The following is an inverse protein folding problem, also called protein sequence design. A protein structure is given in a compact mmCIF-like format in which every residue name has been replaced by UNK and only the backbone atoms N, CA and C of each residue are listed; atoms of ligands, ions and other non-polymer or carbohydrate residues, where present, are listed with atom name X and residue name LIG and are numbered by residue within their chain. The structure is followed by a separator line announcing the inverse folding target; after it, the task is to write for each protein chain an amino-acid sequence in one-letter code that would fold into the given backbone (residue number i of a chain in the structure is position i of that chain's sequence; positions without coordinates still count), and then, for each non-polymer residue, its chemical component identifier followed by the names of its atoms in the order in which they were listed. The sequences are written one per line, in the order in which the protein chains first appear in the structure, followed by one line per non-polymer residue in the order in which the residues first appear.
data_IF_972099713781
#
_entry.id   IF_972099713781
#
_cell.length_a   1.000
_cell.length_b   1.000
_cell.length_c   1.000
_cell.angle_alpha   90.00
_cell.angle_beta   90.00
_cell.angle_gamma   90.00
#
_symmetry.space_group_name_H-M   'P 1'
#
loop_
_entity.id
_entity.type
_entity.pdbx_description
1 polymer ?
#
# COMPACT_ATOMS: atom_id res chain seq x y z
N UNK A 1 44.33 -0.98 -52.93
CA UNK A 1 44.85 0.38 -52.23
C UNK A 1 44.17 0.14 -50.48
N UNK A 2 45.27 0.20 -49.56
CA UNK A 2 45.73 0.91 -48.35
C UNK A 2 44.86 1.22 -47.67
N UNK A 3 44.91 1.39 -46.59
CA UNK A 3 46.20 1.01 -45.41
C UNK A 3 45.24 0.24 -43.98
N UNK A 4 45.59 -0.95 -43.38
CA UNK A 4 47.02 -0.81 -42.22
C UNK A 4 46.83 0.61 -40.76
N UNK A 5 46.49 0.38 -39.50
CA UNK A 5 48.07 -0.49 -39.21
C UNK A 5 47.51 -0.65 -37.82
N UNK A 6 48.12 -1.14 -36.81
CA UNK A 6 48.89 -2.76 -36.58
C UNK A 6 48.97 -2.65 -34.95
N UNK A 7 48.53 -4.05 -34.27
CA UNK A 7 49.66 -4.66 -33.64
C UNK A 7 49.15 -4.79 -31.92
N UNK A 8 49.33 -5.08 -31.02
CA UNK A 8 50.51 -6.85 -30.49
C UNK A 8 49.77 -7.64 -29.84
N UNK A 9 49.51 -8.63 -29.45
CA UNK A 9 50.51 -9.79 -28.54
C UNK A 9 50.54 -9.43 -27.08
N UNK A 10 50.64 -10.54 -26.30
CA UNK A 10 51.57 -11.45 -26.43
C UNK A 10 50.11 -12.75 -25.62
N UNK A 11 50.70 -14.29 -25.73
CA UNK A 11 51.48 -15.21 -25.57
C UNK A 11 51.56 -15.59 -24.19
N UNK A 12 51.68 -16.95 -23.67
CA UNK A 12 51.44 -18.05 -23.85
C UNK A 12 50.54 -18.63 -21.69
N UNK A 13 50.35 -20.05 -22.28
CA UNK A 13 51.05 -21.40 -22.67
C UNK A 13 50.52 -22.77 -22.36
N UNK A 14 50.86 -23.71 -22.37
CA UNK A 14 50.13 -25.02 -21.79
C UNK A 14 50.95 -26.19 -21.59
N UNK A 15 50.84 -26.98 -20.84
CA UNK A 15 51.19 -28.54 -21.73
C UNK A 15 50.28 -29.79 -21.24
N UNK A 16 49.88 -30.71 -22.85
CA UNK A 16 49.63 -31.77 -22.20
C UNK A 16 51.28 -32.41 -21.82
N UNK A 17 51.29 -33.95 -22.18
CA UNK A 17 50.01 -35.71 -22.41
C UNK A 17 50.10 -36.28 -21.15
N UNK A 18 50.15 -37.26 -20.82
CA UNK A 18 49.78 -38.68 -21.99
C UNK A 18 48.96 -39.33 -21.07
N UNK A 19 48.43 -41.11 -21.84
CA UNK A 19 48.51 -41.72 -21.25
C UNK A 19 48.81 -43.52 -21.85
N UNK A 20 49.15 -44.74 -21.32
CA UNK A 20 49.46 -45.51 -21.60
C UNK A 20 49.07 -46.94 -20.90
N UNK A 21 49.20 -48.05 -21.27
CA UNK A 21 48.70 -49.04 -20.57
C UNK A 21 49.73 -50.34 -20.81
N UNK A 22 49.13 -51.39 -20.63
CA UNK A 22 49.69 -53.12 -20.49
C UNK A 22 50.68 -52.95 -19.09
N UNK A 23 50.07 -53.76 -18.20
CA UNK A 23 49.99 -54.93 -17.88
C UNK A 23 51.02 -55.87 -18.10
N UNK A 24 50.88 -56.96 -17.03
CA UNK A 24 51.39 -58.21 -16.48
C UNK A 24 50.82 -58.98 -15.34
N UNK A 25 51.04 -60.33 -15.44
CA UNK A 25 50.57 -61.47 -14.39
C UNK A 25 51.31 -61.44 -12.73
N UNK A 26 51.03 -61.67 -11.78
CA UNK A 26 50.87 -62.93 -11.08
C UNK A 26 49.88 -62.95 -9.54
N UNK A 27 50.29 -64.07 -9.36
CA UNK A 27 48.96 -64.38 -8.06
C UNK A 27 50.27 -65.49 -7.15
N UNK A 28 49.86 -66.20 -6.18
CA UNK A 28 48.56 -66.62 -5.32
C UNK A 28 48.79 -66.38 -3.68
N UNK A 29 47.82 -66.47 -3.24
CA UNK A 29 47.07 -67.05 -2.20
C UNK A 29 47.31 -66.79 -0.95
N UNK A 30 46.73 -65.92 0.18
CA UNK A 30 46.10 -66.21 1.82
C UNK A 30 44.57 -65.62 2.14
N UNK A 31 43.58 -65.49 2.93
CA UNK A 31 44.22 -66.51 3.66
C UNK A 31 43.25 -67.07 4.85
N UNK A 32 42.07 -67.02 4.81
CA UNK A 32 40.84 -67.12 5.89
C UNK A 32 40.64 -65.77 6.84
N UNK A 33 38.93 -65.78 7.42
CA UNK A 33 38.70 -65.11 8.80
C UNK A 33 38.62 -63.90 8.74
N UNK A 34 37.05 -63.22 8.90
CA UNK A 34 36.79 -62.36 9.67
C UNK A 34 35.60 -62.08 10.09
N UNK A 35 34.96 -62.26 10.56
CA UNK A 35 33.92 -62.95 11.60
C UNK A 35 32.64 -61.47 11.86
N UNK A 36 31.33 -62.07 11.86
CA UNK A 36 30.03 -61.15 11.59
C UNK A 36 30.41 -60.12 13.33
N UNK A 37 29.82 -58.58 13.15
CA UNK A 37 29.32 -58.00 13.64
C UNK A 37 28.16 -57.01 13.66
N UNK A 38 27.37 -56.97 13.38
CA UNK A 38 26.07 -56.11 12.75
C UNK A 38 26.43 -54.89 13.79
N UNK A 39 26.74 -53.69 13.69
CA UNK A 39 26.67 -52.61 14.72
C UNK A 39 25.48 -51.90 13.92
N UNK A 40 24.22 -51.76 14.73
CA UNK A 40 22.75 -51.20 14.56
C UNK A 40 23.13 -49.99 15.37
N UNK A 41 23.71 -49.01 14.76
CA UNK A 41 23.76 -47.57 14.93
C UNK A 41 21.98 -47.19 14.56
N UNK A 42 21.49 -46.70 16.04
CA UNK A 42 20.13 -45.75 16.06
C UNK A 42 20.61 -44.70 15.88
N UNK A 43 20.68 -44.27 14.60
CA UNK A 43 20.88 -42.84 14.36
C UNK A 43 19.57 -42.26 14.74
N UNK A 44 18.82 -41.60 15.80
CA UNK A 44 18.02 -40.64 16.11
C UNK A 44 18.12 -39.28 15.06
N UNK A 45 16.90 -39.24 13.95
CA UNK A 45 16.98 -37.76 13.52
C UNK A 45 17.01 -37.11 13.99
N UNK A 46 18.40 -36.55 13.89
CA UNK A 46 18.72 -35.05 15.08
C UNK A 46 17.40 -33.99 13.70
N UNK A 47 16.86 -33.42 13.90
CA UNK A 47 16.14 -32.23 13.13
C UNK A 47 16.99 -30.94 13.48
N UNK A 48 17.73 -31.16 11.88
CA UNK A 48 18.53 -29.52 11.78
C UNK A 48 17.25 -28.62 11.59
N UNK A 49 16.79 -27.68 12.62
CA UNK A 49 16.36 -26.61 12.74
C UNK A 49 16.65 -25.29 11.93
N UNK A 50 16.75 -25.95 10.15
CA UNK A 50 16.87 -24.81 9.21
C UNK A 50 15.68 -23.27 9.10
N UNK A 51 16.07 -22.32 9.15
CA UNK A 51 15.22 -21.67 9.13
C UNK A 51 14.53 -21.07 7.80
N UNK A 52 13.36 -21.67 8.04
CA UNK A 52 12.47 -22.15 6.25
C UNK A 52 11.80 -23.57 7.02
N UNK A 53 11.85 -24.06 7.86
CA UNK A 53 11.31 -25.78 7.76
C UNK A 53 9.58 -25.34 8.23
N UNK A 54 9.09 -24.37 8.54
CA UNK A 54 8.20 -24.42 9.56
C UNK A 54 6.49 -24.34 8.77
N UNK A 55 6.30 -25.39 7.42
CA UNK A 55 5.27 -25.86 6.42
C UNK A 55 5.09 -27.12 6.65
N UNK A 56 5.54 -27.64 7.61
CA UNK A 56 5.51 -29.07 7.57
C UNK A 56 4.59 -30.12 9.07
N UNK A 57 4.21 -29.08 9.52
CA UNK A 57 3.37 -29.75 10.81
C UNK A 57 2.22 -29.04 11.64
N UNK A 58 1.00 -29.15 9.99
CA UNK A 58 -0.06 -29.44 10.25
C UNK A 58 -0.75 -30.83 9.57
N UNK A 59 -2.04 -31.48 9.85
CA UNK A 59 -2.42 -32.46 9.31
C UNK A 59 -2.64 -32.14 7.96
N UNK A 60 -2.69 -33.41 7.25
CA UNK A 60 -2.24 -33.37 5.68
C UNK A 60 -3.66 -33.17 4.77
N UNK A 61 -3.76 -32.72 4.12
CA UNK A 61 -5.28 -31.70 3.08
C UNK A 61 -6.36 -32.83 3.12
N UNK A 62 -5.64 -33.64 2.60
CA UNK A 62 -6.14 -35.12 2.17
C UNK A 62 -5.37 -36.26 2.91
N UNK A 63 -6.31 -37.53 3.39
CA UNK A 63 -5.50 -39.07 3.17
C UNK A 63 -5.23 -39.81 2.30
N UNK A 64 -5.49 -39.19 0.72
CA UNK A 64 -4.96 -39.42 0.01
C UNK A 64 -3.79 -38.96 -0.73
N UNK A 65 -2.51 -39.67 -0.82
CA UNK A 65 -1.22 -39.07 -0.98
C UNK A 65 -1.00 -38.51 -2.23
N UNK A 66 -1.66 -38.85 -3.55
CA UNK A 66 -2.16 -38.17 -4.54
C UNK A 66 -2.53 -36.82 -4.69
N UNK A 67 -3.57 -36.46 -3.98
CA UNK A 67 -4.42 -35.71 -3.78
C UNK A 67 -3.20 -34.54 -3.27
N UNK A 68 -2.64 -34.75 -1.71
CA UNK A 68 -1.98 -34.28 -1.80
C UNK A 68 -0.92 -33.56 -1.96
N UNK A 69 -0.05 -34.48 -3.00
CA UNK A 69 0.78 -33.92 -3.74
C UNK A 69 0.07 -33.02 -4.83
N UNK A 70 -0.39 -33.49 -5.32
CA UNK A 70 -1.51 -32.50 -6.58
C UNK A 70 -1.61 -30.78 -5.88
N UNK A 71 -2.21 -30.93 -4.52
CA UNK A 71 -2.60 -29.70 -3.64
C UNK A 71 -0.52 -28.77 -3.12
N UNK A 72 0.30 -29.32 -3.27
CA UNK A 72 1.30 -28.80 -3.33
C UNK A 72 1.89 -28.23 -4.11
N UNK A 73 1.73 -28.78 -5.17
CA UNK A 73 2.01 -28.41 -6.60
C UNK A 73 1.30 -27.38 -6.63
N UNK A 74 -0.09 -27.19 -6.88
CA UNK A 74 -0.59 -26.33 -6.56
C UNK A 74 -0.21 -24.85 -5.90
N UNK A 75 0.01 -25.06 -4.76
CA UNK A 75 0.68 -23.97 -3.99
C UNK A 75 1.54 -23.87 -4.32
N UNK A 76 2.85 -24.58 -4.76
CA UNK A 76 4.11 -24.13 -5.49
C UNK A 76 4.04 -23.96 -6.76
N UNK A 77 2.96 -23.70 -7.78
CA UNK A 77 2.72 -22.75 -8.84
C UNK A 77 2.01 -21.61 -8.41
N UNK A 78 1.55 -21.24 -7.34
CA UNK A 78 0.79 -19.95 -6.80
C UNK A 78 1.60 -19.27 -6.95
N UNK A 79 2.51 -19.53 -5.65
CA UNK A 79 3.72 -19.03 -5.12
C UNK A 79 4.51 -18.63 -6.29
N UNK A 80 4.62 -19.02 -6.80
CA UNK A 80 5.50 -18.65 -8.60
C UNK A 80 5.19 -17.77 -9.26
N UNK A 81 3.59 -17.48 -8.90
CA UNK A 81 2.65 -16.86 -10.40
C UNK A 81 2.31 -17.91 -11.63
N UNK A 82 2.58 -18.85 -10.85
CA UNK A 82 2.10 -20.03 -12.37
C UNK A 82 0.67 -20.36 -12.59
N UNK A 83 -0.53 -18.96 -12.67
CA UNK A 83 -1.43 -19.17 -11.88
C UNK A 83 -2.33 -20.37 -12.53
N UNK A 84 -1.85 -19.96 -14.19
CA UNK A 84 -2.63 -21.52 -14.91
C UNK A 84 -2.30 -23.06 -14.21
N UNK A 85 -0.74 -23.03 -13.99
CA UNK A 85 -0.05 -24.37 -13.83
C UNK A 85 -1.14 -24.75 -12.32
N UNK A 86 -0.78 -23.79 -11.49
CA UNK A 86 -1.82 -23.28 -9.90
C UNK A 86 -3.44 -23.88 -10.64
N UNK A 87 -3.82 -23.27 -11.31
CA UNK A 87 -5.57 -23.54 -11.64
C UNK A 87 -5.62 -25.25 -11.86
N UNK A 88 -4.82 -25.71 -12.99
CA UNK A 88 -4.71 -26.98 -12.99
C UNK A 88 -4.97 -27.96 -12.39
N UNK A 89 -3.73 -27.68 -11.73
CA UNK A 89 -3.39 -28.80 -10.58
C UNK A 89 -4.48 -28.57 -8.87
N UNK A 90 -5.16 -27.27 -8.37
CA UNK A 90 -6.39 -26.97 -7.70
C UNK A 90 -7.41 -28.16 -9.09
N UNK A 91 -7.60 -27.91 -10.07
CA UNK A 91 -8.54 -28.73 -10.28
C UNK A 91 -8.70 -30.07 -10.37
N UNK A 92 -7.26 -30.51 -10.20
CA UNK A 92 -7.11 -31.89 -10.45
C UNK A 92 -7.47 -32.03 -9.17
N UNK A 93 -7.34 -31.36 -8.19
CA UNK A 93 -7.27 -31.72 -6.32
C UNK A 93 -9.02 -32.13 -6.05
N UNK A 94 -9.96 -30.98 -6.81
CA UNK A 94 -10.89 -30.98 -6.39
C UNK A 94 -11.67 -32.26 -7.53
N UNK A 95 -11.28 -32.56 -8.73
CA UNK A 95 -11.44 -33.66 -9.19
C UNK A 95 -11.59 -35.18 -8.42
N UNK A 96 -10.60 -35.49 -7.77
CA UNK A 96 -10.44 -36.44 -6.25
C UNK A 96 -11.45 -36.08 -5.26
N UNK A 97 -10.90 -34.89 -4.69
CA UNK A 97 -11.99 -34.50 -3.36
C UNK A 97 -12.44 -33.39 -3.85
N UNK A 98 -14.20 -33.18 -3.87
CA UNK A 98 -14.60 -32.08 -4.35
C UNK A 98 -14.33 -30.97 -3.20
N UNK A 99 -14.27 -31.77 -1.43
CA UNK A 99 -14.41 -31.23 -0.42
C UNK A 99 -13.26 -30.45 0.26
N UNK A 100 -11.85 -30.22 -0.94
CA UNK A 100 -11.04 -29.25 -0.05
C UNK A 100 -11.33 -27.86 -0.26
N UNK A 101 -11.96 -27.15 0.62
CA UNK A 101 -12.31 -26.20 0.83
C UNK A 101 -10.81 -25.05 0.34
N UNK A 102 -10.03 -25.36 0.76
CA UNK A 102 -8.75 -24.72 0.26
C UNK A 102 -8.24 -24.41 -0.70
N UNK A 103 -8.26 -25.77 -1.54
CA UNK A 103 -8.32 -25.57 -2.77
C UNK A 103 -9.26 -24.61 -3.60
N UNK A 104 -10.32 -24.53 -3.33
CA UNK A 104 -11.50 -23.92 -3.74
C UNK A 104 -10.88 -21.78 -3.27
N UNK A 105 -10.41 -22.01 -1.92
CA UNK A 105 -10.20 -20.76 -2.08
C UNK A 105 -9.11 -19.68 -2.83
N UNK A 106 -7.77 -21.48 -2.99
CA UNK A 106 -6.87 -20.75 -4.48
C UNK A 106 -7.20 -20.75 -5.20
N UNK A 107 -8.61 -21.44 -5.80
CA UNK A 107 -9.28 -20.97 -7.46
C UNK A 107 -9.80 -19.71 -7.35
N UNK A 108 -10.23 -19.36 -6.44
CA UNK A 108 -10.81 -18.20 -5.70
C UNK A 108 -9.50 -17.53 -6.29
N UNK A 109 -8.81 -17.15 -5.21
CA UNK A 109 -7.27 -16.17 -5.27
C UNK A 109 -7.13 -15.82 -6.51
N UNK A 110 -6.79 -16.88 -7.78
CA UNK A 110 -6.33 -17.02 -9.26
C UNK A 110 -7.26 -16.43 -10.27
N UNK A 111 -8.01 -16.44 -9.65
CA UNK A 111 -9.93 -15.78 -10.44
C UNK A 111 -10.27 -14.05 -9.86
N UNK A 112 -9.49 -13.94 -8.83
CA UNK A 112 -9.39 -12.42 -8.13
C UNK A 112 -8.39 -11.91 -8.64
N UNK A 113 -7.35 -12.29 -8.71
CA UNK A 113 -5.70 -11.93 -9.85
C UNK A 113 -6.03 -11.75 -11.24
N UNK A 114 -6.72 -12.74 -11.97
CA UNK A 114 -7.52 -12.62 -13.33
C UNK A 114 -8.97 -11.61 -13.27
N UNK A 115 -9.30 -10.95 -12.35
CA UNK A 115 -10.23 -9.81 -12.16
C UNK A 115 -11.86 -10.78 -12.89
N UNK A 116 -11.47 -11.73 -12.58
CA UNK A 116 -12.64 -12.59 -13.03
C UNK A 116 -13.99 -12.94 -11.96
N UNK A 117 -14.26 -11.68 -11.12
CA UNK A 117 -14.85 -11.58 -9.87
C UNK A 117 -15.93 -12.39 -9.96
N UNK A 118 -16.57 -12.72 -10.59
CA UNK A 118 -17.85 -14.10 -10.43
C UNK A 118 -17.53 -14.93 -9.93
N UNK A 119 -16.50 -15.67 -10.50
CA UNK A 119 -15.98 -16.53 -10.24
C UNK A 119 -15.64 -16.87 -9.13
N UNK A 120 -14.49 -15.99 -9.27
CA UNK A 120 -14.10 -15.80 -7.52
C UNK A 120 -14.66 -16.12 -6.33
N UNK A 121 -15.96 -14.98 -6.52
CA UNK A 121 -17.17 -15.20 -5.27
C UNK A 121 -17.50 -16.17 -5.57
N UNK A 122 -17.96 -17.14 -6.40
CA UNK A 122 -18.32 -18.47 -6.65
C UNK A 122 -17.46 -19.80 -5.96
N UNK A 123 -16.34 -19.26 -6.39
CA UNK A 123 -15.18 -20.29 -5.45
C UNK A 123 -14.31 -20.21 -4.11
N UNK A 124 -14.87 -19.22 -3.86
CA UNK A 124 -14.75 -18.30 -2.25
C UNK A 124 -15.77 -18.79 -1.75
N UNK A 125 -16.88 -18.53 -2.30
CA UNK A 125 -18.45 -19.14 -1.44
C UNK A 125 -18.36 -20.73 -1.28
N UNK A 126 -18.29 -21.53 -2.26
CA UNK A 126 -17.89 -22.82 -2.05
C UNK A 126 -17.04 -23.49 -0.82
N UNK A 127 -15.95 -22.51 -1.16
CA UNK A 127 -15.00 -22.69 0.42
C UNK A 127 -15.73 -22.41 1.36
N UNK A 128 -16.26 -21.45 1.71
CA UNK A 128 -16.94 -21.62 3.41
C UNK A 128 -17.93 -22.32 3.08
N UNK A 129 -18.45 -22.29 1.86
CA UNK A 129 -19.91 -23.67 2.40
C UNK A 129 -19.32 -25.12 2.68
N UNK A 130 -18.11 -25.27 2.07
CA UNK A 130 -17.39 -26.99 2.89
C UNK A 130 -16.71 -26.78 3.98
N UNK A 131 -16.01 -25.37 4.27
CA UNK A 131 -15.32 -25.03 5.60
C UNK A 131 -15.53 -23.87 5.78
N UNK A 132 -17.28 -23.57 7.14
CA UNK A 132 -17.49 -22.56 7.86
C UNK A 132 -16.05 -21.87 8.81
N UNK A 133 -15.17 -22.66 8.60
CA UNK A 133 -14.26 -22.03 9.75
C UNK A 133 -12.97 -21.70 9.25
N UNK A 134 -13.27 -20.97 7.94
CA UNK A 134 -11.94 -20.70 7.05
C UNK A 134 -12.14 -19.46 6.54
N UNK A 135 -11.20 -18.96 8.24
CA UNK A 135 -11.20 -16.83 7.87
C UNK A 135 -10.93 -16.55 6.55
N UNK A 136 -9.93 -17.15 6.04
CA UNK A 136 -8.99 -16.84 4.35
C UNK A 136 -10.33 -16.25 3.61
N UNK A 137 -10.80 -17.77 3.65
CA UNK A 137 -12.10 -17.71 2.60
C UNK A 137 -12.89 -16.88 2.77
N UNK A 138 -13.77 -16.32 4.01
CA UNK A 138 -14.33 -15.26 4.28
C UNK A 138 -13.81 -13.90 3.63
N UNK A 139 -12.52 -13.64 4.29
CA UNK A 139 -11.40 -12.40 4.03
C UNK A 139 -12.03 -12.32 2.39
N UNK A 140 -11.60 -13.43 1.71
CA UNK A 140 -11.02 -13.01 0.34
C UNK A 140 -12.38 -13.09 -0.47
N UNK A 141 -13.37 -14.04 -0.02
CA UNK A 141 -15.13 -13.24 -0.06
C UNK A 141 -15.29 -12.13 0.08
N UNK A 142 -14.90 -11.37 1.05
CA UNK A 142 -15.12 -9.97 1.17
C UNK A 142 -14.57 -8.80 0.02
N UNK A 143 -13.24 -9.64 -0.24
CA UNK A 143 -12.18 -8.16 -1.29
C UNK A 143 -12.89 -8.48 -2.43
N UNK A 144 -13.28 -9.91 -2.92
CA UNK A 144 -14.43 -9.94 -4.21
C UNK A 144 -15.73 -9.26 -4.40
N UNK A 145 -16.08 -9.42 -3.59
CA UNK A 145 -17.28 -8.71 -3.23
C UNK A 145 -17.83 -7.57 -3.33
N UNK A 146 -16.36 -6.64 -2.49
CA UNK A 146 -16.12 -5.20 -2.62
C UNK A 146 -15.59 -4.74 -3.96
N UNK A 147 -14.50 -5.64 -4.65
CA UNK A 147 -14.54 -5.16 -5.73
C UNK A 147 -15.82 -4.97 -6.85
N UNK A 148 -16.65 -6.46 -6.67
CA UNK A 148 -18.10 -6.14 -7.34
C UNK A 148 -19.12 -5.58 -6.93
N UNK A 149 -18.64 -3.83 -5.91
CA UNK A 149 -19.64 -2.75 -5.68
C UNK A 149 -20.47 -3.79 -4.54
N UNK A 150 -20.72 -4.50 -3.88
CA UNK A 150 -21.25 -5.54 -3.29
C UNK A 150 -21.05 -5.33 -1.69
N UNK A 151 -20.92 -3.85 -1.45
CA UNK A 151 -20.70 -3.47 0.11
C UNK A 151 -20.89 -4.13 1.24
N UNK A 152 -22.21 -4.30 1.24
CA UNK A 152 -23.17 -4.53 2.88
C UNK A 152 -22.55 -6.31 2.69
N UNK A 153 -22.53 -7.04 1.58
CA UNK A 153 -22.06 -7.78 1.30
C UNK A 153 -20.67 -8.57 1.56
N UNK A 154 -20.14 -7.58 1.67
CA UNK A 154 -18.59 -7.01 1.69
C UNK A 154 -17.97 -7.49 3.24
N UNK A 155 -18.71 -6.43 3.89
CA UNK A 155 -18.63 -5.92 5.52
C UNK A 155 -19.37 -7.50 5.95
N UNK A 156 -20.35 -8.21 5.88
CA UNK A 156 -20.54 -8.98 6.33
C UNK A 156 -20.00 -10.61 5.85
N UNK A 157 -19.05 -10.59 5.37
CA UNK A 157 -18.08 -11.75 4.81
C UNK A 157 -16.76 -11.95 6.06
N UNK A 158 -16.54 -9.94 5.87
CA UNK A 158 -14.87 -9.81 6.45
C UNK A 158 -15.40 -9.77 8.14
N UNK A 159 -16.59 -9.44 8.69
CA UNK A 159 -17.41 -9.36 9.95
C UNK A 159 -17.12 -11.19 10.35
N UNK A 160 -17.56 -12.29 9.29
CA UNK A 160 -17.48 -13.63 9.75
C UNK A 160 -16.28 -14.15 10.04
N UNK A 161 -15.20 -13.69 8.87
CA UNK A 161 -13.73 -13.88 9.24
C UNK A 161 -12.77 -13.17 10.09
N UNK A 162 -13.42 -12.27 10.88
CA UNK A 162 -13.25 -11.73 12.49
C UNK A 162 -14.09 -12.60 13.59
N UNK A 163 -15.16 -13.39 12.76
CA UNK A 163 -15.71 -14.31 14.13
C UNK A 163 -14.94 -15.73 14.41
N UNK A 164 -13.98 -15.84 13.43
CA UNK A 164 -13.33 -16.97 13.52
C UNK A 164 -11.97 -16.68 13.68
N UNK A 165 -11.13 -15.70 12.87
CA UNK A 165 -10.19 -15.36 13.80
C UNK A 165 -10.18 -13.70 14.14
N UNK A 166 -10.07 -13.68 15.44
CA UNK A 166 -10.71 -12.13 15.32
C UNK A 166 -8.98 -11.42 15.98
N UNK A 167 -8.36 -11.83 15.25
CA UNK A 167 -6.31 -11.14 15.39
C UNK A 167 -6.59 -11.01 13.95
N UNK A 168 -7.01 -10.61 12.92
CA UNK A 168 -7.32 -10.33 11.22
C UNK A 168 -7.20 -8.86 11.25
N UNK A 169 -6.12 -7.88 11.64
CA UNK A 169 -6.03 -6.56 11.10
C UNK A 169 -6.56 -6.00 9.64
N UNK A 170 -6.05 -6.68 8.98
CA UNK A 170 -6.47 -6.60 7.48
C UNK A 170 -8.43 -6.38 6.88
N UNK A 171 -8.97 -7.31 7.72
CA UNK A 171 -10.11 -7.34 8.17
C UNK A 171 -10.89 -6.51 8.79
N UNK A 172 -10.39 -6.24 9.84
CA UNK A 172 -11.18 -4.54 10.58
C UNK A 172 -10.64 -3.43 9.76
N UNK A 173 -9.75 -3.56 8.93
CA UNK A 173 -9.46 -2.36 8.72
C UNK A 173 -10.35 -2.02 6.78
N UNK A 174 -10.45 -3.22 6.22
CA UNK A 174 -11.31 -3.22 5.08
C UNK A 174 -13.11 -3.09 5.50
N UNK A 175 -13.15 -3.74 6.38
CA UNK A 175 -14.38 -2.91 7.20
C UNK A 175 -14.48 -1.58 6.91
N UNK A 176 -13.53 -1.25 7.81
CA UNK A 176 -13.09 0.61 8.42
C UNK A 176 -13.25 1.27 6.84
N UNK A 177 -13.19 1.33 5.94
CA UNK A 177 -13.13 1.11 3.87
C UNK A 177 -14.38 1.45 3.88
N UNK A 178 -15.11 0.11 3.69
CA UNK A 178 -16.51 -0.19 3.11
C UNK A 178 -17.62 0.72 3.66
N UNK A 179 -17.52 0.98 4.97
CA UNK A 179 -18.48 1.37 6.14
C UNK A 179 -18.14 2.86 5.90
N UNK A 180 -16.71 3.49 5.46
CA UNK A 180 -16.99 5.17 5.16
C UNK A 180 -17.21 5.33 3.64
N UNK A 181 -16.93 4.45 3.20
CA UNK A 181 -17.83 4.22 1.79
C UNK A 181 -19.10 4.22 1.59
N UNK A 182 -19.99 3.69 2.66
CA UNK A 182 -21.31 3.80 3.13
C UNK A 182 -21.85 5.09 3.63
N UNK A 183 -20.59 6.03 4.15
CA UNK A 183 -21.14 7.05 5.11
C UNK A 183 -21.60 6.83 6.34
N UNK A 184 -21.03 5.13 7.06
CA UNK A 184 -21.24 4.99 8.19
C UNK A 184 -19.76 5.59 9.07
N UNK A 185 -19.35 6.74 9.03
CA UNK A 185 -17.98 7.34 9.58
C UNK A 185 -17.69 6.97 11.04
N UNK A 186 -19.08 6.51 11.78
CA UNK A 186 -18.75 6.16 13.33
C UNK A 186 -18.38 4.66 13.16
N UNK A 187 -18.68 4.04 12.88
CA UNK A 187 -18.44 2.85 12.74
C UNK A 187 -16.99 2.53 12.06
N UNK A 188 -16.71 3.12 10.89
CA UNK A 188 -15.79 3.26 10.34
C UNK A 188 -14.59 3.73 10.61
N UNK A 189 -14.39 4.89 11.68
CA UNK A 189 -13.25 5.23 12.97
C UNK A 189 -13.34 4.11 14.25
N UNK A 190 -14.59 3.20 14.37
CA UNK A 190 -14.14 2.40 15.47
C UNK A 190 -13.50 0.86 14.67
N UNK A 191 -13.76 0.78 13.49
CA UNK A 191 -13.33 -0.23 12.71
C UNK A 191 -11.60 0.37 12.51
N UNK A 192 -11.54 0.85 11.94
CA UNK A 192 -10.05 1.32 11.68
C UNK A 192 -9.14 1.72 13.51
N UNK A 193 -9.61 1.75 14.21
CA UNK A 193 -9.49 1.64 15.54
C UNK A 193 -8.74 0.89 16.32
N UNK A 194 -9.66 -0.62 15.41
CA UNK A 194 -9.72 -1.80 15.98
C UNK A 194 -8.47 -2.44 14.92
N UNK A 195 -8.73 -2.28 14.01
CA UNK A 195 -7.13 -2.20 12.84
C UNK A 195 -5.95 -1.60 13.18
N UNK A 196 -6.04 -0.63 14.11
CA UNK A 196 -5.15 -0.34 14.79
C UNK A 196 -4.06 -0.61 16.02
N UNK A 197 -5.01 -1.19 16.70
CA UNK A 197 -5.08 -1.96 17.74
C UNK A 197 -4.29 -3.62 17.87
N UNK A 198 -4.59 -3.92 16.42
CA UNK A 198 -3.93 -5.41 16.06
C UNK A 198 -2.79 -5.14 15.32
N UNK A 199 -2.89 -4.12 14.65
CA UNK A 199 -1.47 -3.59 13.34
C UNK A 199 -0.91 -2.30 13.93
N UNK A 200 -0.67 -2.29 14.96
CA UNK A 200 0.06 -0.46 15.14
C UNK A 200 1.34 -0.33 13.87
N UNK A 201 1.24 -0.83 13.03
CA UNK A 201 2.16 -0.97 11.77
C UNK A 201 1.32 -0.02 10.35
N UNK A 202 0.32 -0.12 10.85
CA UNK A 202 -0.90 0.35 9.49
C UNK A 202 -0.62 1.46 9.34
N UNK A 203 0.19 2.39 8.54
CA UNK A 203 0.01 3.46 8.35
C UNK A 203 -1.08 4.11 7.72
N UNK A 204 -2.22 3.42 6.79
CA UNK A 204 -3.13 3.79 5.66
C UNK A 204 -4.55 3.59 6.98
N UNK A 205 -4.44 2.68 7.91
CA UNK A 205 -5.82 2.76 9.19
C UNK A 205 -5.14 4.09 9.28
N UNK A 206 -4.27 4.46 10.06
CA UNK A 206 -4.04 5.37 10.38
C UNK A 206 -4.13 6.99 9.77
N UNK A 207 -3.96 6.85 8.12
CA UNK A 207 -4.31 7.96 7.46
C UNK A 207 -6.33 8.22 7.19
N UNK A 208 -6.30 6.92 6.89
CA UNK A 208 -8.39 6.61 6.85
C UNK A 208 -8.67 7.25 8.19
N UNK A 209 -8.63 6.77 9.15
CA UNK A 209 -8.87 7.29 10.88
C UNK A 209 -8.80 8.69 10.60
N UNK A 210 -7.67 9.30 10.41
CA UNK A 210 -7.75 10.49 9.91
C UNK A 210 -8.60 11.56 9.64
N UNK A 211 -8.68 11.11 8.30
CA UNK A 211 -10.07 11.80 7.66
C UNK A 211 -11.74 11.31 8.15
N UNK A 212 -11.72 10.26 8.66
CA UNK A 212 -12.95 10.32 9.11
C UNK A 212 -12.96 11.05 10.40
N UNK A 213 -11.93 11.31 11.42
CA UNK A 213 -12.33 11.96 12.27
C UNK A 213 -12.36 13.32 11.80
N UNK A 214 -11.38 13.78 10.64
CA UNK A 214 -11.69 15.46 10.44
C UNK A 214 -13.13 15.71 9.44
N UNK A 215 -13.65 14.45 9.01
CA UNK A 215 -15.00 14.77 8.63
C UNK A 215 -16.08 15.15 9.78
N UNK A 216 -15.91 14.48 10.76
CA UNK A 216 -16.27 14.65 11.55
C UNK A 216 -16.21 16.00 12.53
N UNK A 217 -15.26 16.48 12.02
CA UNK A 217 -14.81 17.99 12.90
C UNK A 217 -13.57 17.90 14.29
N UNK A 218 -13.22 16.20 14.49
CA UNK A 218 -12.40 16.14 15.65
C UNK A 218 -11.16 16.36 15.27
N UNK A 219 -10.68 17.75 15.14
CA UNK A 219 -9.62 18.05 14.98
C UNK A 219 -8.29 17.42 15.27
N UNK A 220 -8.30 17.72 16.97
CA UNK A 220 -6.80 17.56 17.20
C UNK A 220 -6.66 15.47 17.27
N UNK A 221 -7.81 15.13 17.45
CA UNK A 221 -7.71 13.36 17.15
C UNK A 221 -7.09 13.48 15.84
N UNK A 222 -7.92 13.64 14.69
CA UNK A 222 -7.15 13.52 13.05
C UNK A 222 -5.63 14.24 13.30
N UNK A 223 -5.08 15.40 13.38
CA UNK A 223 -3.79 15.22 13.68
C UNK A 223 -3.23 14.75 14.66
N UNK A 224 -3.46 14.04 15.31
CA UNK A 224 -2.84 12.72 15.72
C UNK A 224 -2.82 12.07 14.79
N UNK A 225 -3.96 11.40 14.62
CA UNK A 225 -3.62 9.95 13.75
C UNK A 225 -2.95 10.40 12.28
N UNK A 226 -3.04 11.59 11.66
CA UNK A 226 -2.02 11.72 10.91
C UNK A 226 -0.58 11.89 10.89
N UNK A 227 -0.31 12.27 12.49
CA UNK A 227 0.99 12.14 12.82
C UNK A 227 1.57 10.86 12.92
N UNK A 228 0.42 9.87 12.95
CA UNK A 228 1.29 8.20 13.45
C UNK A 228 1.60 7.93 11.74
N UNK A 229 0.40 7.87 11.56
CA UNK A 229 0.14 7.51 9.75
C UNK A 229 2.01 7.98 9.62
N UNK A 230 2.05 8.94 9.56
CA UNK A 230 3.45 9.91 8.85
C UNK A 230 4.58 9.40 9.54
N UNK A 231 4.85 8.75 10.84
CA UNK A 231 6.07 8.40 11.33
C UNK A 231 5.99 6.64 10.63
N UNK A 232 5.05 6.21 9.75
CA UNK A 232 5.03 4.95 9.40
C UNK A 232 5.38 5.07 8.00
N UNK A 233 4.68 5.74 7.12
CA UNK A 233 5.00 5.98 6.02
C UNK A 233 5.66 7.90 5.77
N UNK A 234 6.14 8.22 5.90
CA UNK A 234 6.88 9.91 5.78
C UNK A 234 6.98 10.43 4.15
N UNK A 235 6.44 9.08 3.73
CA UNK A 235 6.66 9.82 1.65
C UNK A 235 4.96 9.96 1.45
N UNK A 236 3.60 9.97 2.20
CA UNK A 236 2.70 10.24 2.43
C UNK A 236 2.26 11.67 2.02
N UNK A 237 2.63 12.18 0.95
CA UNK A 237 2.37 13.66 0.61
C UNK A 237 0.89 14.56 0.95
N UNK A 238 0.22 13.38 0.73
CA UNK A 238 -1.36 13.62 0.94
C UNK A 238 -1.62 13.60 2.24
N UNK A 239 -1.45 12.82 3.53
CA UNK A 239 -1.60 13.39 5.03
C UNK A 239 -0.77 14.31 5.14
N UNK A 240 0.59 14.75 5.03
CA UNK A 240 0.83 16.12 5.39
C UNK A 240 -0.33 17.16 4.81
N UNK A 241 -0.92 17.35 3.13
CA UNK A 241 -1.55 18.62 2.91
C UNK A 241 -2.79 18.32 3.58
N UNK A 242 -3.16 17.38 3.82
CA UNK A 242 -4.80 17.50 4.80
C UNK A 242 -4.45 17.93 6.15
N UNK A 243 -3.51 17.08 7.08
CA UNK A 243 -2.76 17.66 8.21
C UNK A 243 -2.34 19.27 8.49
N UNK A 244 -1.79 19.34 7.29
CA UNK A 244 -1.42 20.75 7.69
C UNK A 244 -2.87 22.02 7.22
N UNK A 245 -3.61 21.49 6.50
CA UNK A 245 -4.88 21.60 6.44
C UNK A 245 -5.89 22.16 7.23
N UNK A 246 -6.17 20.92 7.90
CA UNK A 246 -6.46 20.89 9.41
C UNK A 246 -5.69 21.94 10.51
N UNK A 247 -4.74 21.97 10.48
CA UNK A 247 -4.04 23.06 11.28
C UNK A 247 -3.46 24.23 11.12
N UNK A 248 -4.07 24.73 9.54
CA UNK A 248 -4.22 25.93 9.51
C UNK A 248 -5.70 26.58 9.84
N UNK A 249 -6.57 25.61 9.98
CA UNK A 249 -8.50 25.81 10.20
C UNK A 249 -8.22 25.88 12.14
N UNK A 250 -7.24 25.23 11.86
CA UNK A 250 -6.84 25.21 14.32
C UNK A 250 -6.05 26.60 14.34
N UNK A 251 -5.99 27.47 13.40
CA UNK A 251 -4.96 28.44 13.89
C UNK A 251 -3.55 28.32 14.24
N UNK A 252 -3.17 26.67 13.76
CA UNK A 252 -1.69 26.29 14.08
C UNK A 252 -0.82 26.84 12.63
N UNK A 253 -0.84 27.99 12.34
CA UNK A 253 -0.29 28.39 10.89
C UNK A 253 0.61 28.36 10.97
N UNK A 254 2.08 28.76 10.97
CA UNK A 254 3.38 28.45 11.69
C UNK A 254 3.68 26.88 11.23
N UNK A 255 2.88 26.28 12.12
CA UNK A 255 3.02 24.56 11.92
C UNK A 255 2.60 24.17 10.71
N UNK A 256 1.38 24.63 9.84
CA UNK A 256 0.61 24.48 9.05
C UNK A 256 1.83 24.79 7.63
N UNK A 257 2.09 25.72 7.57
CA UNK A 257 3.25 26.34 6.63
C UNK A 257 4.32 25.33 6.44
N UNK A 258 5.17 24.35 7.39
CA UNK A 258 6.29 23.97 7.81
C UNK A 258 5.60 22.50 7.43
N UNK A 259 4.64 21.87 7.39
CA UNK A 259 4.03 20.94 7.05
C UNK A 259 3.54 20.82 5.56
N UNK A 260 3.23 21.66 4.95
CA UNK A 260 2.77 21.92 3.91
C UNK A 260 3.99 21.79 2.32
N UNK A 261 5.09 22.31 3.36
CA UNK A 261 6.54 22.45 2.98
C UNK A 261 7.05 20.68 2.65
N UNK A 262 5.99 19.98 3.57
CA UNK A 262 6.96 18.63 3.18
C UNK A 262 5.82 18.09 2.22
N UNK A 263 4.69 18.55 2.44
CA UNK A 263 4.00 17.87 1.24
C UNK A 263 4.29 17.95 0.02
N UNK A 264 5.13 19.29 -0.16
CA UNK A 264 5.58 19.92 -1.80
C UNK A 264 7.10 18.93 -1.85
N UNK A 265 7.90 18.83 -0.84
CA UNK A 265 8.54 18.01 -1.22
C UNK A 265 8.49 16.44 -1.17
N UNK A 266 7.88 15.84 -0.56
CA UNK A 266 7.65 14.36 -1.13
C UNK A 266 6.58 14.56 -2.56
N UNK A 267 5.73 15.52 -2.62
CA UNK A 267 4.96 15.38 -4.59
C UNK A 267 5.16 16.91 -4.69
N UNK A 268 6.38 17.23 -5.47
CA UNK A 268 6.25 18.72 -6.26
C UNK A 268 5.58 19.23 -7.18
N UNK A 269 4.20 18.07 -7.57
CA UNK A 269 3.18 17.76 -8.50
C UNK A 269 1.46 18.50 -7.87
N UNK A 270 1.57 18.71 -5.94
CA UNK A 270 1.21 18.86 -5.57
C UNK A 270 0.57 20.04 -5.30
N UNK A 271 -0.83 20.35 -6.01
CA UNK A 271 -0.86 21.80 -6.66
C UNK A 271 -2.00 22.09 -4.90
N UNK A 272 -2.73 21.59 -4.77
CA UNK A 272 -3.08 22.20 -3.48
C UNK A 272 -2.34 22.58 -2.36
N UNK A 273 -1.79 21.75 -1.81
CA UNK A 273 -0.45 22.00 -1.09
C UNK A 273 0.32 23.23 -1.13
N UNK A 274 0.19 23.53 -2.77
CA UNK A 274 1.21 24.91 -3.11
C UNK A 274 -0.27 25.61 -2.92
N UNK A 275 -1.26 25.63 -3.23
CA UNK A 275 -2.42 26.84 -2.88
C UNK A 275 -2.63 27.07 -1.66
N UNK A 276 -2.84 26.06 -0.70
CA UNK A 276 -3.07 25.82 1.08
C UNK A 276 -1.51 26.60 1.50
N UNK A 277 -0.53 26.19 1.20
CA UNK A 277 0.27 27.22 1.73
C UNK A 277 0.33 28.55 0.84
N UNK A 278 -0.34 28.79 0.04
CA UNK A 278 0.15 30.14 -0.72
C UNK A 278 -1.36 30.84 0.28
N UNK A 279 -2.39 30.50 0.14
CA UNK A 279 -3.34 31.00 0.99
C UNK A 279 -3.06 31.47 2.46
N UNK A 280 -2.22 30.16 2.96
CA UNK A 280 -1.68 30.44 4.54
C UNK A 280 -0.91 31.74 4.67
N UNK A 281 0.27 31.79 3.82
CA UNK A 281 1.14 32.83 3.54
C UNK A 281 0.32 34.41 3.05
N UNK A 282 -0.82 34.35 2.63
CA UNK A 282 -1.73 35.39 2.28
C UNK A 282 -1.82 35.92 3.65
N UNK A 283 -2.75 34.84 3.92
CA UNK A 283 -3.28 35.35 5.48
C UNK A 283 -2.83 35.74 6.68
N UNK A 284 -1.08 35.37 6.38
CA UNK A 284 -0.23 35.96 7.54
C UNK A 284 -0.12 37.43 6.88
N UNK A 285 0.00 38.38 5.80
CA UNK A 285 0.21 38.84 5.54
C UNK A 285 1.48 38.95 4.48
N UNK A 286 2.07 38.31 4.24
CA UNK A 286 3.66 37.37 3.43
C UNK A 286 3.23 37.60 2.04
N UNK A 287 2.32 38.31 1.59
CA UNK A 287 2.12 38.85 0.14
C UNK A 287 3.10 38.19 -0.89
N UNK A 288 4.44 38.42 -0.97
CA UNK A 288 5.56 38.44 -1.59
C UNK A 288 5.68 36.94 -1.95
N UNK A 289 5.95 36.14 -0.79
CA UNK A 289 5.85 34.55 -0.24
C UNK A 289 4.27 34.12 -1.24
N UNK A 290 3.65 34.22 -0.56
CA UNK A 290 2.12 34.05 -1.12
C UNK A 290 1.96 34.06 -3.05
N UNK A 291 2.29 35.12 -3.37
CA UNK A 291 2.40 35.72 -4.69
C UNK A 291 3.52 34.41 -5.47
N UNK A 292 4.39 33.85 -4.69
CA UNK A 292 4.72 32.82 -5.76
C UNK A 292 5.00 32.09 -5.62
N UNK A 293 3.99 31.40 -4.38
CA UNK A 293 3.98 29.84 -4.47
C UNK A 293 2.41 29.58 -5.00
N UNK A 294 1.58 30.65 -5.16
CA UNK A 294 0.47 30.87 -5.36
C UNK A 294 0.61 30.26 -7.28
N UNK A 295 1.72 31.47 -7.79
CA UNK A 295 1.82 31.38 -9.26
C UNK A 295 1.81 30.00 -9.45
N UNK A 296 2.91 29.15 -8.57
CA UNK A 296 3.06 27.78 -9.00
C UNK A 296 1.73 26.75 -8.73
N UNK A 297 0.47 26.98 -7.82
CA UNK A 297 -0.05 26.16 -7.74
C UNK A 297 -1.14 26.16 -9.17
N UNK A 298 -1.33 27.42 -9.62
CA UNK A 298 -2.33 27.97 -10.73
C UNK A 298 -1.41 26.88 -11.57
N UNK A 299 -0.24 26.60 -12.00
CA UNK A 299 0.44 26.63 -13.34
C UNK A 299 0.10 24.66 -13.10
N UNK A 300 0.44 24.59 -11.71
CA UNK A 300 0.02 22.66 -11.94
C UNK A 300 -1.11 22.42 -11.55
N UNK A 301 -2.55 23.32 -11.48
CA UNK A 301 -3.83 23.24 -11.95
C UNK A 301 -4.48 23.36 -13.01
N UNK A 302 -3.63 23.74 -13.87
CA UNK A 302 -3.56 24.02 -15.70
C UNK A 302 -2.78 22.80 -15.97
N UNK A 303 -1.95 22.47 -15.62
CA UNK A 303 -0.72 20.61 -16.20
C UNK A 303 -2.05 19.67 -15.82
N UNK A 304 -2.95 19.93 -14.77
CA UNK A 304 -4.23 18.98 -14.15
C UNK A 304 -5.55 19.19 -14.72
N UNK A 305 -5.28 20.31 -15.89
CA UNK A 305 -6.77 20.35 -16.53
C UNK A 305 -7.87 20.97 -15.63
N UNK A 306 -7.15 21.24 -14.43
CA UNK A 306 -8.66 22.52 -13.79
C UNK A 306 -8.40 23.98 -14.04
N UNK A 307 -8.80 24.06 -14.51
CA UNK A 307 -8.62 25.72 -14.99
C UNK A 307 -9.16 26.77 -14.31
N UNK A 308 -10.78 25.63 -14.37
CA UNK A 308 -11.45 26.45 -13.27
C UNK A 308 -10.80 27.04 -11.59
N UNK A 309 -10.11 26.48 -11.03
CA UNK A 309 -9.28 26.31 -10.04
C UNK A 309 -7.99 27.13 -10.13
N UNK A 310 -7.57 27.21 -11.30
CA UNK A 310 -5.46 27.89 -11.96
C UNK A 310 -6.53 29.42 -11.91
N UNK A 311 -7.98 29.24 -12.18
CA UNK A 311 -8.61 31.07 -12.59
C UNK A 311 -8.82 31.50 -11.51
N UNK A 312 -9.78 31.02 -10.51
CA UNK A 312 -9.59 31.16 -8.91
C UNK A 312 -8.29 31.93 -8.57
N UNK A 313 -7.20 31.28 -8.46
CA UNK A 313 -5.99 31.35 -8.14
C UNK A 313 -5.22 32.45 -8.85
N UNK A 314 -5.72 32.60 -10.13
CA UNK A 314 -5.27 34.29 -11.31
C UNK A 314 -5.83 35.40 -10.45
N UNK A 315 -7.06 35.10 -9.97
CA UNK A 315 -8.12 36.13 -9.82
C UNK A 315 -7.10 36.77 -8.16
N UNK A 316 -6.95 35.75 -7.15
CA UNK A 316 -6.23 35.88 -6.06
C UNK A 316 -4.85 36.36 -6.01
N UNK A 317 -3.97 36.41 -7.30
CA UNK A 317 -2.78 36.82 -7.44
C UNK A 317 -2.82 37.85 -8.11
N UNK A 318 -3.72 38.43 -8.68
CA UNK A 318 -4.42 40.06 -8.75
C UNK A 318 -4.06 40.66 -8.10
N UNK A 319 -5.36 40.43 -7.22
CA UNK A 319 -5.75 40.68 -5.66
C UNK A 319 -4.13 41.45 -5.14
N UNK A 320 -3.36 40.50 -4.72
CA UNK A 320 -2.05 40.40 -4.20
C UNK A 320 -1.40 41.80 -4.70
N UNK A 321 -1.06 41.50 -6.22
CA UNK A 321 -0.57 42.38 -6.81
C UNK A 321 -1.29 43.69 -6.90
N UNK A 322 -2.18 44.44 -6.83
CA UNK A 322 -2.88 45.21 -6.12
C UNK A 322 -2.77 45.65 -4.85
N UNK A 323 -2.76 44.92 -3.84
CA UNK A 323 -2.53 45.11 -1.95
C UNK A 323 -0.70 45.60 -1.97
N UNK A 324 0.09 45.20 -3.06
CA UNK A 324 1.39 45.08 -2.80
C UNK A 324 2.27 46.55 -4.26
N UNK A 325 1.52 46.82 -4.88
CA UNK A 325 1.93 47.56 -5.72
C UNK A 325 2.16 49.25 -4.68
N UNK A 326 3.36 49.70 -5.12
CA UNK A 326 3.66 51.08 -4.55
C UNK A 326 2.69 52.31 -4.67
N UNK A 327 2.19 52.53 -3.59
CA UNK A 327 1.17 53.96 -3.79
C UNK A 327 2.13 55.17 -4.39
N UNK A 328 1.67 55.31 -5.49
CA UNK A 328 2.58 56.85 -6.07
C UNK A 328 2.19 57.74 -5.59
N UNK A 329 2.77 58.50 -4.80
CA UNK A 329 2.97 60.06 -4.16
C UNK A 329 1.76 60.62 -5.00
N UNK A 330 0.57 61.01 -4.41
CA UNK A 330 -0.44 61.52 -4.85
C UNK A 330 -0.03 63.17 -4.48
N UNK A 331 -0.24 63.90 -5.85
CA UNK A 331 0.17 65.31 -6.03
C UNK A 331 -0.75 66.13 -4.77
N UNK A 332 0.28 66.81 -3.79
CA UNK A 332 -0.59 67.29 -2.52
C UNK A 332 -1.63 68.34 -3.04
N UNK A 333 -2.73 67.55 -2.57
CA UNK A 333 -3.97 68.57 -2.58
C UNK A 333 -4.34 68.99 -1.38
N UNK A 334 -4.41 70.62 -0.92
CA UNK A 334 -4.25 70.78 0.38
C UNK A 334 -5.63 70.68 1.36
N UNK A 335 -5.47 70.71 2.51
CA UNK A 335 -6.28 70.03 3.58
C UNK A 335 -7.46 70.50 3.70
N UNK A 336 -8.94 69.58 3.12
CA UNK A 336 -9.99 69.78 4.33
C UNK A 336 -10.08 68.18 5.03
N UNK A 337 -10.57 68.56 5.85
CA UNK A 337 -10.96 67.08 6.69
C UNK A 337 -12.71 67.30 6.39
N UNK A 338 -13.51 65.94 5.79
CA UNK A 338 -13.69 65.32 6.92
C UNK A 338 -13.17 63.65 7.46
N UNK A 339 -13.26 63.72 9.07
CA UNK A 339 -13.06 61.91 9.16
C UNK A 339 -14.14 61.03 8.27
N UNK A 340 -13.66 59.86 7.94
CA UNK A 340 -14.10 59.13 7.31
C UNK A 340 -12.85 57.48 7.97
N UNK A 341 -14.04 56.74 8.68
CA UNK A 341 -13.22 55.18 9.77
C UNK A 341 -13.50 54.88 8.79
N UNK A 342 -12.07 53.66 8.14
CA UNK A 342 -11.89 53.07 6.87
C UNK A 342 -12.38 51.78 7.87
N UNK A 343 -13.48 51.30 7.92
CA UNK A 343 -14.04 50.36 8.34
C UNK A 343 -14.14 49.43 6.93
N UNK A 344 -13.70 49.02 6.30
CA UNK A 344 -13.43 47.75 5.45
C UNK A 344 -13.31 46.45 6.20
N UNK A 345 -14.29 45.35 6.18
CA UNK A 345 -13.54 44.45 6.43
C UNK A 345 -12.69 43.46 5.69
N UNK A 346 -11.78 43.42 6.68
CA UNK A 346 -10.70 42.27 5.94
C UNK A 346 -11.57 41.02 5.74
N UNK A 347 -11.46 40.80 4.40
CA UNK A 347 -11.46 39.89 3.55
C UNK A 347 -10.20 38.86 3.83
N UNK A 348 -10.05 38.07 4.68
CA UNK A 348 -9.46 36.55 5.31
C UNK A 348 -10.47 36.03 3.79
N UNK A 349 -9.03 34.88 3.28
CA UNK A 349 -9.30 34.01 2.24
C UNK A 349 -9.95 33.02 3.16
N UNK A 350 -10.93 32.66 3.23
CA UNK A 350 -11.42 31.63 4.23
C UNK A 350 -11.15 30.41 3.97
N UNK A 351 -10.28 29.40 4.66
CA UNK A 351 -9.29 27.98 4.91
C UNK A 351 -10.87 26.79 4.56
N UNK A 352 -11.76 27.63 4.54
CA UNK A 352 -12.52 26.45 4.22
C UNK A 352 -12.68 26.56 2.15
N UNK A 353 -12.86 27.46 2.23
CA UNK A 353 -12.79 26.97 0.71
C UNK A 353 -11.82 26.15 -0.20
N UNK A 354 -10.97 25.10 0.81
CA UNK A 354 -9.86 24.88 -0.02
C UNK A 354 -9.75 22.96 -0.37
N UNK A 355 -9.21 22.97 -1.03
CA UNK A 355 -9.72 21.29 -2.05
C UNK A 355 -8.62 20.47 -1.20
N UNK A 356 -8.99 20.18 -0.17
CA UNK A 356 -8.99 19.26 0.61
C UNK A 356 -8.73 17.76 -0.42
N UNK A 357 -7.76 16.78 0.02
CA UNK A 357 -8.21 15.56 -0.87
C UNK A 357 -8.44 14.47 0.16
N UNK A 358 -9.61 14.36 0.22
CA UNK A 358 -10.55 13.67 0.60
C UNK A 358 -10.36 11.65 0.20
N UNK A 359 -9.35 11.60 -0.57
CA UNK A 359 -9.17 10.58 -1.37
C UNK A 359 -8.87 8.86 -0.33
N UNK A 360 -9.15 8.38 0.17
CA UNK A 360 -9.11 7.32 1.34
C UNK A 360 -7.98 6.89 0.46
N UNK A 361 -6.53 6.10 1.15
CA UNK A 361 -5.76 5.49 0.62
C UNK A 361 -6.00 3.83 0.83
N UNK A 362 -6.38 3.65 -1.25
CA UNK A 362 -6.82 1.87 -1.17
C UNK A 362 -5.95 1.04 -0.57
N UNK A 363 -5.70 0.35 0.59
CA UNK A 363 -4.98 -1.17 0.32
C UNK A 363 -5.78 -2.21 1.10
N UNK A 364 -6.04 -2.57 -0.43
CA UNK A 364 -6.66 -3.59 -0.81
C UNK A 364 -5.24 -4.93 -0.73
N UNK A 365 -4.91 -5.56 0.45
CA UNK A 365 -3.70 -5.94 1.27
C UNK A 365 -4.24 -7.15 -0.23
N UNK A 366 -3.24 -7.70 -0.93
CA UNK A 366 -3.38 -9.08 -1.60
C UNK A 366 -4.05 -10.10 -0.66
N UNK A 367 -4.86 -11.14 -1.33
CA UNK A 367 -4.84 -12.34 -0.77
C UNK A 367 -3.52 -12.76 -0.60
N UNK A 368 -3.28 -13.10 0.61
CA UNK A 368 -1.82 -13.35 0.96
C UNK A 368 -0.84 -14.21 0.23
N UNK A 369 0.40 -13.81 0.14
CA UNK A 369 1.68 -14.64 -0.08
C UNK A 369 2.57 -15.42 1.19
#
# INVERSE_FOLDING_TARGET
MYKQHQIRQWFCCFPTVVFHQVVDWQKPHLGLLCAASAFLVLAAPTIIDLPGSKLLAQTPISQDLETAILYQQGVTRYNRNDLQGAEYAFRQVLQRDPNIGMARNYLGNIFLMQNRLDIAVQEYGEAVRINPNLSEAYYNLGLALYRQGQKEAAVTAYRQALVIDPTKAAAQYNIGLVLSELGQSQEAIAAYQQAINLDTSNANAYFNLAIALQEQGQIEPAIAAYRQGLQLDPKNAMAYSNMGSLMAIHGQTSEAISVYREAIRQNPKNASAYYNLGVTLYNQGDYKKANGVLKRARNEFREQGNMEQAEKIEQLIQQIAQKTAPQQPQPSQTATTPSETPNQPETLVNPTDVPVSVEQQPSLISPAQ
#
